data_IF_360305045003
#
_entry.id   IF_360305045003
#
_cell.length_a   1.000
_cell.length_b   1.000
_cell.length_c   1.000
_cell.angle_alpha   90.00
_cell.angle_beta   90.00
_cell.angle_gamma   90.00
#
_symmetry.space_group_name_H-M   'P 1'
#
loop_
_entity.id
_entity.type
_entity.pdbx_description
1 polymer ?
#
# COMPACT_ATOMS: atom_id res chain seq x y z
N UNK A 1 45.27 -30.77 25.89
CA UNK A 1 45.09 -29.43 26.43
C UNK A 1 43.72 -29.06 25.08
N UNK A 2 42.51 -29.52 25.37
CA UNK A 2 41.84 -28.80 24.31
C UNK A 2 41.03 -26.96 24.71
N UNK A 3 41.27 -26.72 23.42
CA UNK A 3 41.30 -25.15 23.35
C UNK A 3 39.78 -24.77 22.52
N UNK A 4 39.12 -24.63 23.84
CA UNK A 4 37.17 -24.77 23.11
C UNK A 4 37.26 -23.20 22.80
N UNK A 5 36.78 -22.52 21.75
CA UNK A 5 36.95 -21.50 20.89
C UNK A 5 35.62 -20.67 21.71
N UNK A 6 35.35 -19.11 22.02
CA UNK A 6 34.71 -18.93 22.22
C UNK A 6 33.47 -19.11 21.89
N UNK A 7 32.24 -19.11 22.58
CA UNK A 7 30.63 -20.33 22.36
C UNK A 7 30.31 -18.96 21.49
N UNK A 8 29.69 -19.75 20.04
CA UNK A 8 29.51 -19.29 19.03
C UNK A 8 28.04 -18.61 19.52
N UNK A 9 27.95 -16.92 19.72
CA UNK A 9 26.84 -15.85 20.02
C UNK A 9 25.69 -17.08 19.33
N UNK A 10 24.50 -16.73 19.66
CA UNK A 10 23.45 -17.45 18.95
C UNK A 10 22.75 -16.24 18.72
N UNK A 11 23.01 -15.14 18.43
CA UNK A 11 22.64 -13.51 18.38
C UNK A 11 22.81 -13.03 16.81
N UNK A 12 23.51 -13.95 15.94
CA UNK A 12 23.80 -13.70 15.13
C UNK A 12 23.40 -14.54 13.76
N UNK A 13 22.47 -15.47 13.89
CA UNK A 13 22.02 -16.07 12.56
C UNK A 13 21.01 -15.40 12.25
N UNK A 14 21.11 -14.88 10.83
CA UNK A 14 19.91 -14.66 9.82
C UNK A 14 18.67 -16.29 9.94
N UNK A 15 17.06 -15.87 9.81
CA UNK A 15 16.25 -16.71 9.29
C UNK A 15 15.51 -16.44 8.48
N UNK A 16 15.24 -17.13 7.68
CA UNK A 16 13.72 -17.00 6.98
C UNK A 16 12.67 -17.06 7.73
N UNK A 17 11.76 -16.63 7.65
CA UNK A 17 10.07 -16.86 7.83
C UNK A 17 9.50 -16.47 6.90
N UNK A 18 8.12 -17.02 6.29
CA UNK A 18 7.13 -16.60 5.27
C UNK A 18 5.85 -16.97 6.45
N UNK A 19 4.80 -15.94 6.37
CA UNK A 19 3.64 -16.25 6.67
C UNK A 19 2.39 -16.10 5.89
N UNK A 20 1.78 -16.68 5.55
CA UNK A 20 -0.05 -16.34 4.77
C UNK A 20 -1.28 -16.23 5.50
N UNK A 21 -1.43 -15.13 4.90
CA UNK A 21 -2.78 -14.79 5.40
C UNK A 21 -3.40 -14.75 4.65
N UNK A 22 -4.66 -15.15 4.78
CA UNK A 22 -5.95 -14.94 3.76
C UNK A 22 -6.88 -13.84 3.86
N UNK A 23 -6.49 -13.44 2.78
CA UNK A 23 -7.81 -11.89 2.55
C UNK A 23 -9.50 -12.75 2.54
N UNK A 24 -10.17 -11.98 3.44
CA UNK A 24 -12.21 -12.27 3.53
C UNK A 24 -12.46 -11.66 2.46
N UNK A 25 -11.89 -11.91 1.09
CA UNK A 25 -12.86 -11.19 -0.35
C UNK A 25 -13.84 -11.90 -0.31
N UNK A 26 -14.56 -12.98 0.30
CA UNK A 26 -15.84 -13.87 0.21
C UNK A 26 -16.72 -13.39 1.13
N UNK A 27 -16.36 -12.97 2.47
CA UNK A 27 -17.22 -11.93 3.45
C UNK A 27 -17.67 -10.67 2.63
N UNK A 28 -16.66 -9.96 1.81
CA UNK A 28 -16.91 -8.78 1.43
C UNK A 28 -16.28 -8.44 0.49
N UNK A 29 -16.99 -8.71 -1.09
CA UNK A 29 -16.75 -8.78 -2.04
C UNK A 29 -16.37 -7.31 -2.63
N UNK A 30 -16.72 -6.46 -2.30
CA UNK A 30 -17.25 -5.04 -2.36
C UNK A 30 -16.31 -4.17 -2.29
N UNK A 31 -15.40 -4.69 -0.96
CA UNK A 31 -14.47 -3.91 -0.38
C UNK A 31 -12.71 -4.30 -1.21
N UNK A 32 -12.34 -3.17 -0.95
CA UNK A 32 -11.09 -2.97 -2.47
C UNK A 32 -9.91 -3.18 -1.30
N UNK A 33 -9.59 -4.25 -0.67
CA UNK A 33 -8.65 -4.89 -0.19
C UNK A 33 -7.26 -4.50 -0.49
N UNK A 34 -7.39 -4.65 -1.66
CA UNK A 34 -5.44 -4.55 -2.59
C UNK A 34 -5.61 -3.05 -2.50
N UNK A 35 -6.38 -2.23 -2.89
CA UNK A 35 -6.72 -1.01 -3.43
C UNK A 35 -6.17 0.09 -2.03
N UNK A 36 -6.81 -0.90 -0.30
CA UNK A 36 -6.53 0.06 0.66
C UNK A 36 -4.83 -0.54 1.20
N UNK A 37 -4.66 -1.53 0.86
CA UNK A 37 -3.19 -2.36 1.12
C UNK A 37 -2.13 -1.36 0.62
N UNK A 38 -2.40 -1.74 -1.18
CA UNK A 38 -1.43 -0.45 -1.75
C UNK A 38 -1.11 1.10 -1.70
N UNK A 39 -2.47 1.39 -1.44
CA UNK A 39 -2.45 2.82 -1.14
C UNK A 39 -2.05 3.91 -2.32
N UNK A 40 -1.57 4.81 -2.62
CA UNK A 40 -1.56 6.04 -3.71
C UNK A 40 -0.46 5.37 -4.11
N UNK A 41 -0.35 4.71 -5.72
CA UNK A 41 0.92 4.79 -5.89
C UNK A 41 2.11 3.20 -5.51
N UNK A 42 0.97 2.50 -4.48
CA UNK A 42 1.96 1.60 -4.28
C UNK A 42 2.97 2.10 -2.54
N UNK A 43 2.87 3.01 -1.88
CA UNK A 43 3.57 3.80 -0.71
C UNK A 43 3.31 3.24 0.23
N UNK A 44 1.64 3.00 0.23
CA UNK A 44 1.84 2.67 2.08
C UNK A 44 1.74 0.50 2.16
N UNK A 45 1.89 -0.05 0.95
CA UNK A 45 2.56 -0.99 0.94
C UNK A 45 3.89 -1.02 1.24
N UNK A 46 4.38 -0.35 0.68
CA UNK A 46 6.28 -0.18 0.47
C UNK A 46 6.44 0.56 1.74
N UNK A 47 5.90 0.84 2.31
CA UNK A 47 5.88 1.97 3.98
C UNK A 47 5.77 0.86 4.97
N UNK A 48 4.80 0.07 4.36
CA UNK A 48 4.93 -1.40 5.52
C UNK A 48 6.00 -2.39 5.12
N UNK A 49 6.44 -2.35 4.43
CA UNK A 49 7.62 -3.20 4.44
C UNK A 49 8.98 -2.43 4.57
N UNK A 50 9.14 -1.19 4.51
CA UNK A 50 10.56 -0.28 5.05
C UNK A 50 10.11 -0.39 6.68
N UNK A 51 9.23 -0.37 6.94
CA UNK A 51 9.16 -0.18 8.59
C UNK A 51 9.12 -1.33 9.30
N UNK A 52 9.08 -2.55 8.93
CA UNK A 52 9.04 -3.97 9.18
C UNK A 52 9.97 -4.70 9.20
N UNK A 53 10.87 -3.96 8.13
CA UNK A 53 12.12 -4.69 7.28
C UNK A 53 11.34 -6.01 6.44
N UNK A 54 9.95 -6.75 6.36
CA UNK A 54 9.45 -7.53 5.95
C UNK A 54 9.01 -7.24 3.81
N UNK A 55 9.32 -8.49 3.34
CA UNK A 55 8.32 -8.31 1.80
C UNK A 55 7.20 -9.13 1.92
N UNK A 56 6.52 -8.25 1.31
CA UNK A 56 4.86 -8.59 1.13
C UNK A 56 4.60 -8.71 0.02
N UNK A 57 4.09 -9.89 -0.49
CA UNK A 57 3.40 -10.44 -2.00
C UNK A 57 2.02 -10.64 -2.08
N UNK A 58 1.35 -10.09 -2.90
CA UNK A 58 -0.14 -10.20 -3.20
C UNK A 58 -0.40 -11.16 -3.88
N UNK A 59 -0.57 -12.42 -4.01
CA UNK A 59 -1.01 -13.76 -4.84
C UNK A 59 -2.14 -14.09 -4.70
N UNK A 60 -2.65 -15.05 -5.15
CA UNK A 60 -4.12 -15.63 -5.79
C UNK A 60 -4.71 -14.61 -6.87
N UNK A 61 -6.13 -15.37 -6.89
CA UNK A 61 -7.19 -14.93 -7.96
C UNK A 61 -7.46 -13.39 -7.51
N UNK A 62 -7.61 -12.49 -8.43
CA UNK A 62 -8.07 -10.99 -8.38
C UNK A 62 -7.08 -10.30 -7.62
N UNK A 63 -5.48 -10.97 -7.68
CA UNK A 63 -4.34 -9.72 -7.97
C UNK A 63 -4.22 -9.02 -8.72
N UNK A 64 -4.57 -9.73 -9.57
CA UNK A 64 -4.56 -8.76 -11.31
C UNK A 64 -5.66 -7.94 -11.31
N UNK A 65 -5.74 -6.29 -11.10
CA UNK A 65 -7.07 -5.84 -11.69
C UNK A 65 -7.71 -6.00 -13.36
N UNK A 66 -7.05 -6.55 -14.01
CA UNK A 66 -7.54 -7.30 -14.90
C UNK A 66 -7.56 -8.28 -14.93
N UNK A 67 -8.72 -9.15 -15.06
CA UNK A 67 -9.53 -10.00 -15.24
C UNK A 67 -8.85 -11.26 -16.77
N UNK A 68 -9.12 -10.60 -17.59
CA UNK A 68 -8.93 -10.49 -18.57
C UNK A 68 -7.25 -11.09 -18.89
N UNK A 69 -6.21 -10.38 -18.38
CA UNK A 69 -4.75 -10.15 -18.55
C UNK A 69 -4.45 -11.66 -17.42
N UNK A 70 -5.55 -11.74 -15.99
CA UNK A 70 -5.26 -12.80 -15.10
C UNK A 70 -5.30 -13.92 -15.89
N UNK A 71 -6.35 -14.17 -16.83
CA UNK A 71 -6.87 -15.46 -17.16
C UNK A 71 -5.84 -15.77 -18.16
N UNK A 72 -5.17 -14.89 -19.48
CA UNK A 72 -3.81 -15.42 -20.26
C UNK A 72 -2.94 -15.92 -19.10
N UNK A 73 -2.59 -15.12 -18.23
CA UNK A 73 -1.41 -15.61 -17.26
C UNK A 73 -1.26 -16.75 -16.69
N UNK A 74 -2.56 -17.66 -16.51
CA UNK A 74 -2.94 -18.61 -15.60
C UNK A 74 -2.90 -19.66 -16.53
N UNK A 75 -1.68 -20.32 -15.48
CA UNK A 75 -0.96 -21.50 -16.36
C UNK A 75 0.22 -21.21 -16.70
N UNK A 76 0.68 -20.07 -16.93
CA UNK A 76 2.24 -19.76 -16.96
C UNK A 76 2.83 -19.98 -15.95
N UNK A 77 4.43 -20.39 -15.84
CA UNK A 77 5.01 -20.99 -14.95
C UNK A 77 5.00 -19.62 -14.11
N UNK A 78 5.40 -19.30 -12.72
CA UNK A 78 4.93 -18.46 -11.97
C UNK A 78 3.88 -17.77 -11.74
N UNK A 79 2.55 -18.00 -11.85
CA UNK A 79 1.12 -17.76 -11.91
C UNK A 79 0.45 -18.77 -11.18
N UNK A 80 0.91 -20.05 -10.95
CA UNK A 80 -0.11 -20.96 -10.66
C UNK A 80 -1.18 -20.49 -9.50
N UNK A 81 -0.50 -19.51 -8.54
CA UNK A 81 -1.12 -18.84 -7.43
C UNK A 81 -2.55 -17.89 -7.49
N UNK A 82 -2.73 -17.97 -9.19
CA UNK A 82 -3.64 -17.26 -9.49
C UNK A 82 -5.09 -18.26 -9.64
N UNK A 83 -4.94 -19.68 -9.39
CA UNK A 83 -5.75 -20.47 -8.76
C UNK A 83 -6.32 -20.78 -7.09
N UNK A 84 -5.08 -20.20 -6.49
CA UNK A 84 -5.64 -19.84 -5.03
C UNK A 84 -6.50 -18.36 -4.94
N UNK A 85 -6.94 -19.08 -4.36
CA UNK A 85 -7.74 -18.04 -3.54
C UNK A 85 -6.98 -16.21 -2.81
N UNK A 86 -7.56 -15.03 -2.82
CA UNK A 86 -6.87 -13.78 -2.89
C UNK A 86 -6.11 -14.08 -1.45
N UNK A 87 -4.56 -13.95 -1.09
CA UNK A 87 -3.96 -14.47 0.05
C UNK A 87 -2.83 -13.36 -0.08
N UNK A 88 -1.60 -12.99 1.14
CA UNK A 88 -0.72 -12.49 0.46
C UNK A 88 0.21 -12.69 2.03
N UNK A 89 1.30 -12.94 1.78
CA UNK A 89 2.96 -13.72 1.64
C UNK A 89 3.53 -12.85 2.27
N UNK A 90 3.61 -12.66 3.43
CA UNK A 90 4.86 -11.77 4.19
C UNK A 90 5.81 -12.64 4.26
N UNK A 91 6.97 -12.55 4.12
CA UNK A 91 8.44 -13.04 3.82
C UNK A 91 9.88 -12.04 4.77
N UNK A 92 9.67 -12.26 6.31
CA UNK A 92 10.90 -11.73 6.64
C UNK A 92 11.96 -12.49 7.06
N UNK A 93 13.29 -11.99 6.50
CA UNK A 93 14.57 -12.32 6.43
C UNK A 93 15.49 -11.75 7.45
N UNK A 94 15.70 -11.90 8.63
CA UNK A 94 16.18 -11.14 9.82
C UNK A 94 16.93 -12.44 10.85
N UNK A 95 17.76 -11.33 11.84
CA UNK A 95 17.95 -12.01 13.11
C UNK A 95 16.81 -12.68 14.27
N UNK A 96 17.10 -14.17 13.97
CA UNK A 96 16.12 -15.00 14.54
C UNK A 96 15.81 -14.34 15.98
N UNK A 97 16.18 -13.32 17.22
CA UNK A 97 16.06 -12.87 18.08
C UNK A 97 14.99 -11.55 18.13
N UNK A 98 14.71 -10.75 16.53
CA UNK A 98 13.93 -10.08 16.31
C UNK A 98 12.71 -10.04 15.17
N UNK A 99 12.64 -11.18 14.57
CA UNK A 99 12.36 -11.86 12.70
C UNK A 99 10.51 -11.93 13.67
N UNK A 100 10.31 -12.57 14.23
CA UNK A 100 9.01 -12.97 15.34
C UNK A 100 8.60 -11.91 15.42
N UNK A 101 8.70 -10.79 16.13
CA UNK A 101 8.76 -9.12 16.34
C UNK A 101 8.39 -8.74 14.72
N UNK A 102 9.00 -8.77 14.36
CA UNK A 102 8.70 -7.98 12.99
C UNK A 102 7.78 -8.50 12.37
N UNK A 103 7.52 -10.33 11.85
CA UNK A 103 6.72 -10.46 11.90
C UNK A 103 5.63 -10.30 11.74
N UNK A 104 5.19 -10.45 13.70
CA UNK A 104 3.62 -10.27 14.16
C UNK A 104 3.88 -8.90 13.91
N UNK A 105 4.56 -7.86 13.93
CA UNK A 105 3.88 -6.39 13.69
C UNK A 105 3.03 -6.20 12.17
N UNK A 106 4.02 -6.57 10.89
CA UNK A 106 3.35 -6.92 10.08
C UNK A 106 2.34 -7.56 9.77
N UNK A 107 2.32 -8.80 10.09
CA UNK A 107 1.09 -9.46 10.25
C UNK A 107 -0.33 -8.18 10.70
N UNK A 108 -0.12 -7.73 12.35
CA UNK A 108 -0.88 -7.05 12.95
C UNK A 108 -1.62 -5.70 12.01
N UNK A 109 -0.24 -5.19 11.49
CA UNK A 109 -0.72 -3.82 10.41
C UNK A 109 -1.63 -4.13 8.91
N UNK A 110 -1.13 -5.61 8.75
CA UNK A 110 -1.68 -6.10 7.79
C UNK A 110 -3.57 -6.91 8.24
N UNK A 111 -3.38 -7.42 8.92
CA UNK A 111 -4.88 -7.76 9.37
C UNK A 111 -5.73 -6.62 9.91
N UNK A 112 -5.10 -5.42 10.32
CA UNK A 112 -5.75 -4.07 10.63
C UNK A 112 -6.42 -3.69 9.26
N UNK A 113 -5.79 -3.60 8.20
CA UNK A 113 -6.12 -3.08 6.89
C UNK A 113 -7.51 -4.38 6.41
N UNK A 114 -6.91 -5.59 6.55
CA UNK A 114 -8.52 -6.98 5.94
C UNK A 114 -9.46 -6.46 6.62
N UNK A 115 -9.32 -6.35 7.68
CA UNK A 115 -10.53 -5.21 8.73
C UNK A 115 -11.17 -4.14 7.93
N UNK A 116 -12.68 -4.97 7.38
CA UNK A 116 -13.49 -3.63 6.63
C UNK A 116 -13.92 -2.93 8.32
N UNK A 117 -13.34 -2.15 8.01
CA UNK A 117 -13.91 -0.54 8.69
C UNK A 117 -14.84 0.40 7.86
N UNK A 118 -15.97 0.75 8.60
CA UNK A 118 -17.25 1.92 7.91
C UNK A 118 -16.32 2.69 7.11
N UNK A 119 -16.96 3.00 5.85
CA UNK A 119 -16.55 4.10 5.45
C UNK A 119 -16.43 5.88 5.98
N UNK A 120 -17.15 5.74 7.16
CA UNK A 120 -17.22 7.17 8.08
C UNK A 120 -16.12 6.70 8.79
N UNK A 121 -15.47 5.81 9.23
CA UNK A 121 -14.65 5.45 10.43
C UNK A 121 -12.89 5.32 9.90
N UNK A 122 -13.16 5.31 8.34
CA UNK A 122 -11.64 4.65 7.55
C UNK A 122 -11.04 6.00 7.02
N UNK A 123 -10.44 6.52 8.32
CA UNK A 123 -9.59 7.57 8.31
C UNK A 123 -8.49 7.41 7.11
N UNK A 124 -8.05 6.29 7.90
CA UNK A 124 -7.11 5.74 6.76
C UNK A 124 -7.20 6.02 4.80
N UNK A 125 -8.15 5.48 4.63
CA UNK A 125 -8.55 5.25 3.19
C UNK A 125 -8.69 6.95 3.07
N UNK A 126 -9.20 8.12 3.91
CA UNK A 126 -9.53 9.72 4.25
C UNK A 126 -7.95 10.21 3.71
N UNK A 127 -6.84 9.17 4.44
CA UNK A 127 -5.76 10.03 4.39
C UNK A 127 -4.91 9.58 2.71
N UNK A 128 -5.11 8.26 2.32
CA UNK A 128 -4.51 8.22 1.01
C UNK A 128 -5.23 8.49 -0.05
N UNK A 129 -6.55 8.66 -0.14
CA UNK A 129 -7.43 9.94 -0.54
C UNK A 129 -6.98 11.21 -0.76
N UNK A 130 -6.57 12.01 0.31
CA UNK A 130 -6.00 13.22 0.40
C UNK A 130 -4.58 13.20 -0.24
N UNK A 131 -3.48 11.82 0.25
CA UNK A 131 -2.33 12.22 -0.55
C UNK A 131 -2.40 11.78 -2.00
N UNK A 132 -3.19 11.33 -2.46
CA UNK A 132 -3.39 10.62 -3.85
C UNK A 132 -3.67 11.44 -4.69
N UNK A 133 -4.45 13.15 -3.93
CA UNK A 133 -5.06 14.29 -4.45
C UNK A 133 -4.45 15.03 -4.54
N UNK A 134 -2.87 15.07 -3.77
CA UNK A 134 -2.02 15.71 -3.75
C UNK A 134 -1.16 15.45 -4.89
N UNK A 135 -0.95 14.19 -4.83
CA UNK A 135 0.50 13.47 -5.81
C UNK A 135 -0.14 14.07 -7.44
N UNK A 136 -1.75 13.96 -7.81
CA UNK A 136 -2.25 13.89 -8.63
C UNK A 136 -2.52 15.19 -9.35
N UNK A 137 -2.43 15.98 -7.90
CA UNK A 137 -2.87 17.62 -8.57
C UNK A 137 -1.66 17.97 -10.11
N UNK A 138 -2.18 18.36 -10.78
CA UNK A 138 -0.68 18.94 -11.92
C UNK A 138 -0.33 20.23 -10.79
N UNK A 139 1.35 19.79 -11.07
CA UNK A 139 1.96 21.37 -10.55
C UNK A 139 1.38 22.68 -11.20
N UNK A 140 0.10 22.86 -10.81
CA UNK A 140 -0.17 24.51 -10.56
C UNK A 140 0.59 25.19 -10.03
N UNK A 141 1.91 25.17 -9.80
CA UNK A 141 2.47 26.39 -8.90
C UNK A 141 1.71 27.91 -9.26
N UNK A 142 0.75 27.78 -7.89
CA UNK A 142 -0.18 28.69 -7.39
C UNK A 142 1.00 29.23 -5.84
N UNK A 143 2.07 29.30 -6.44
CA UNK A 143 3.09 30.03 -5.06
C UNK A 143 1.88 31.00 -3.97
N UNK A 144 2.12 30.78 -2.52
CA UNK A 144 1.32 31.32 -1.89
C UNK A 144 2.10 32.93 -1.77
N UNK A 145 1.99 33.96 -2.34
CA UNK A 145 2.56 35.40 -2.49
C UNK A 145 1.21 35.84 -1.32
N UNK A 146 2.25 36.15 -0.33
CA UNK A 146 1.22 37.11 0.64
C UNK A 146 2.05 38.70 0.10
N UNK A 147 1.49 38.94 -0.70
CA UNK A 147 1.41 40.18 -1.73
C UNK A 147 0.01 40.68 -1.96
N UNK A 148 -0.97 41.66 -1.02
CA UNK A 148 -1.40 42.62 -1.17
C UNK A 148 -0.93 43.44 -3.19
N UNK A 149 -2.17 43.75 -3.91
CA UNK A 149 -2.09 44.19 -4.63
C UNK A 149 -3.38 44.78 -5.49
N UNK A 150 -4.15 46.34 -5.20
CA UNK A 150 -5.19 46.36 -4.81
C UNK A 150 -5.77 46.41 -6.76
N UNK A 151 -6.86 46.30 -6.39
CA UNK A 151 -8.06 46.81 -7.79
C UNK A 151 -7.52 47.81 -8.29
N UNK A 152 -7.17 47.71 -9.79
CA UNK A 152 -6.70 48.44 -11.01
C UNK A 152 -8.51 49.44 -11.33
N UNK A 153 -8.65 50.20 -11.31
CA UNK A 153 -10.11 50.70 -11.80
C UNK A 153 -10.27 51.71 -13.22
N UNK A 154 -9.73 51.03 -13.89
CA UNK A 154 -10.21 51.68 -15.15
C UNK A 154 -9.74 50.16 -16.81
N UNK A 155 -11.31 50.25 -17.23
CA UNK A 155 -11.57 50.70 -18.35
C UNK A 155 -13.66 50.20 -18.83
N UNK A 156 -13.81 51.58 -19.18
CA UNK A 156 -15.41 51.86 -19.37
C UNK A 156 -15.51 51.51 -21.27
N UNK A 157 -16.57 50.63 -21.33
CA UNK A 157 -16.97 50.49 -22.77
C UNK A 157 -17.21 49.40 -23.45
N UNK A 158 -18.98 48.94 -22.95
CA UNK A 158 -19.29 48.81 -24.61
C UNK A 158 -20.36 47.33 -24.69
N UNK A 159 -21.44 47.99 -24.53
CA UNK A 159 -22.76 47.08 -25.09
C UNK A 159 -22.89 45.45 -24.90
N UNK A 160 -24.13 45.02 -24.01
CA UNK A 160 -25.44 44.81 -24.58
C UNK A 160 -25.24 43.39 -25.31
N UNK A 161 -25.56 42.16 -24.75
CA UNK A 161 -26.90 41.39 -25.93
C UNK A 161 -26.50 40.60 -27.18
N UNK A 162 -26.99 39.34 -27.40
CA UNK A 162 -28.29 39.02 -27.29
C UNK A 162 -27.46 37.39 -27.97
N UNK A 163 -28.49 36.01 -27.29
CA UNK A 163 -28.70 35.25 -27.68
C UNK A 163 -29.25 35.21 -29.25
N UNK A 164 -28.29 33.93 -30.23
CA UNK A 164 -29.09 33.61 -31.36
C UNK A 164 -28.77 31.84 -31.28
#
# INVERSE_FOLDING_TARGET
MGWQGPPQSPSSYIVKKILRLEVPTEAYPNFNFIGRLLGPRGNSLKRIEASTGCRVFIRGKGSIKDSGKEEQLKGRPGYEHLSEPLHILIEAELPANVIDARLAKAQEILEELLKPVDESQDYYKRQQLRELAMLNSPLREESPHPGGAPPSPFSNGGMKRVKQ
#
